data_IF_830376768205
#
_entry.id   IF_830376768205
#
_cell.length_a   1.000
_cell.length_b   1.000
_cell.length_c   1.000
_cell.angle_alpha   90.00
_cell.angle_beta   90.00
_cell.angle_gamma   90.00
#
_symmetry.space_group_name_H-M   'P 1'
#
loop_
_entity.id
_entity.type
_entity.pdbx_description
1 polymer ?
#
# COMPACT_ATOMS: atom_id res chain seq x y z
N UNK A 1 8.32 -0.07 -14.28
CA UNK A 1 8.51 -1.28 -13.07
C UNK A 1 7.22 -1.35 -12.89
N UNK A 2 6.71 -2.73 -13.53
CA UNK A 2 5.39 -3.37 -13.14
C UNK A 2 6.09 -4.32 -12.03
N UNK A 3 4.82 -4.43 -10.67
CA UNK A 3 4.77 -5.34 -9.50
C UNK A 3 4.57 -6.78 -10.48
N UNK A 4 5.37 -7.79 -10.67
CA UNK A 4 4.72 -8.84 -11.11
C UNK A 4 3.92 -10.02 -10.71
N UNK A 5 4.86 -9.82 -8.67
CA UNK A 5 3.93 -10.66 -7.59
C UNK A 5 2.97 -9.76 -7.14
N UNK A 6 1.54 -10.42 -6.74
CA UNK A 6 1.06 -10.13 -5.63
C UNK A 6 1.58 -9.69 -4.28
N UNK A 7 2.75 -9.93 -3.95
CA UNK A 7 3.56 -10.14 -3.07
C UNK A 7 4.35 -9.04 -3.19
N UNK A 8 4.52 -9.04 -4.27
CA UNK A 8 5.46 -7.12 -3.97
C UNK A 8 4.41 -5.83 -3.92
N UNK A 9 3.18 -5.96 -4.86
CA UNK A 9 1.89 -5.21 -4.25
C UNK A 9 2.06 -4.81 -2.65
N UNK A 10 1.56 -6.13 -1.94
CA UNK A 10 1.32 -6.20 -0.75
C UNK A 10 2.40 -5.56 -0.21
N UNK A 11 3.63 -5.84 0.11
CA UNK A 11 4.85 -5.42 0.59
C UNK A 11 5.08 -3.94 0.43
N UNK A 12 4.60 -3.34 -0.60
CA UNK A 12 4.60 -2.08 -1.23
C UNK A 12 3.64 -1.24 -0.89
N UNK A 13 2.48 -2.03 -0.32
CA UNK A 13 1.61 -1.45 0.28
C UNK A 13 1.30 -1.08 1.26
N UNK A 14 1.75 -1.90 2.46
CA UNK A 14 2.38 -2.04 3.47
C UNK A 14 3.67 -0.90 4.23
N UNK A 15 4.83 -0.90 3.10
CA UNK A 15 5.51 0.16 3.37
C UNK A 15 5.27 1.45 3.02
N UNK A 16 4.09 1.83 2.54
CA UNK A 16 3.24 3.18 2.00
C UNK A 16 2.30 3.49 3.45
N UNK A 17 1.78 2.36 3.71
CA UNK A 17 0.85 2.81 5.02
C UNK A 17 1.94 3.14 6.23
N UNK A 18 3.13 2.39 6.28
CA UNK A 18 3.80 2.32 7.23
C UNK A 18 4.81 4.27 7.31
N UNK A 19 4.87 4.22 6.17
CA UNK A 19 5.75 5.55 5.57
C UNK A 19 4.52 7.02 6.14
N UNK A 20 3.02 6.64 5.95
CA UNK A 20 1.89 7.24 5.78
C UNK A 20 1.74 7.53 7.56
N UNK A 21 1.66 6.26 8.13
CA UNK A 21 1.54 6.76 9.46
C UNK A 21 2.23 7.80 9.95
N UNK A 22 3.75 7.32 9.80
CA UNK A 22 4.76 7.97 10.52
C UNK A 22 4.49 9.66 10.08
N UNK A 23 4.43 9.75 9.03
CA UNK A 23 4.07 11.15 8.48
C UNK A 23 2.81 12.00 9.17
N UNK A 24 1.79 10.73 9.82
CA UNK A 24 0.99 11.63 10.25
C UNK A 24 0.84 11.89 11.68
N UNK A 25 1.67 10.98 12.36
CA UNK A 25 1.97 10.55 14.03
C UNK A 25 3.53 11.85 14.07
N UNK A 26 3.90 11.88 12.81
CA UNK A 26 5.16 13.59 13.08
C UNK A 26 4.02 14.72 13.21
N UNK A 27 3.19 15.27 12.51
CA UNK A 27 1.76 16.06 12.53
C UNK A 27 1.47 16.53 13.83
N UNK A 28 0.95 14.94 14.61
CA UNK A 28 1.23 15.27 16.00
C UNK A 28 1.80 16.46 16.85
N UNK A 29 1.43 17.14 17.21
CA UNK A 29 2.70 18.54 18.13
C UNK A 29 3.51 19.52 17.23
N UNK A 30 3.52 19.76 16.60
CA UNK A 30 3.62 20.50 15.26
C UNK A 30 2.81 21.79 15.90
N UNK A 31 4.00 22.75 16.28
CA UNK A 31 2.77 24.30 16.52
C UNK A 31 2.47 24.86 15.10
N UNK A 32 3.01 24.30 13.85
CA UNK A 32 3.08 25.37 12.33
C UNK A 32 1.88 24.40 12.03
N UNK A 33 1.08 25.24 11.75
CA UNK A 33 -0.22 24.64 11.41
C UNK A 33 0.29 24.27 9.67
N UNK A 34 0.81 24.68 8.94
CA UNK A 34 1.26 24.14 7.57
C UNK A 34 2.05 22.63 7.87
N UNK A 35 2.72 22.55 8.74
CA UNK A 35 3.75 21.42 8.71
C UNK A 35 2.59 20.65 9.41
N UNK A 36 1.74 20.68 9.95
CA UNK A 36 0.32 19.76 10.26
C UNK A 36 -0.54 19.48 9.04
N UNK A 37 -0.89 20.42 8.47
CA UNK A 37 -1.16 20.07 6.98
C UNK A 37 -0.51 19.10 5.99
N UNK A 38 0.33 19.38 5.94
CA UNK A 38 1.44 18.77 4.79
C UNK A 38 1.56 17.06 5.63
N UNK A 39 1.72 16.99 7.03
CA UNK A 39 1.92 15.78 7.68
C UNK A 39 0.79 14.88 7.44
N UNK A 40 -0.80 15.52 7.62
CA UNK A 40 -2.05 14.65 7.21
C UNK A 40 -1.92 14.47 5.57
N UNK A 41 -1.73 15.54 5.03
CA UNK A 41 -1.96 15.37 3.47
C UNK A 41 -0.91 14.52 3.13
N UNK A 42 0.37 14.18 3.26
CA UNK A 42 1.30 12.61 3.08
C UNK A 42 0.09 11.44 3.45
N UNK A 43 -0.04 11.32 5.09
CA UNK A 43 -0.87 10.73 5.42
C UNK A 43 -1.74 9.45 4.50
N UNK A 44 -2.66 10.78 4.16
CA UNK A 44 -3.93 10.37 3.26
C UNK A 44 -2.97 9.75 2.36
N UNK A 45 -1.92 10.96 1.42
CA UNK A 45 -1.48 10.17 0.35
C UNK A 45 -1.43 8.70 0.08
N UNK A 46 -0.35 9.15 0.88
CA UNK A 46 0.72 7.31 1.21
C UNK A 46 -0.46 6.20 1.99
N UNK A 47 -1.46 6.66 2.82
CA UNK A 47 -1.82 5.61 3.47
C UNK A 47 -3.09 5.02 2.48
N UNK A 48 -3.57 6.29 1.87
CA UNK A 48 -4.57 5.96 0.32
C UNK A 48 -3.75 5.14 -0.73
N UNK A 49 -2.63 5.19 -1.26
CA UNK A 49 -2.12 4.54 -2.15
C UNK A 49 -1.70 3.31 -1.52
N UNK A 50 -1.07 2.93 -0.61
CA UNK A 50 -1.22 1.60 0.25
C UNK A 50 -2.46 0.84 0.70
N UNK A 51 -3.61 1.45 1.07
CA UNK A 51 -4.59 0.49 1.21
C UNK A 51 -4.99 0.14 -0.07
N UNK A 52 -4.78 0.85 -1.48
CA UNK A 52 -5.24 0.69 -1.96
C UNK A 52 -4.41 -0.39 -3.25
N UNK A 53 -2.80 -0.58 -2.98
CA UNK A 53 -2.13 -1.68 -3.39
C UNK A 53 -2.47 -3.04 -2.37
N UNK A 54 -2.60 -2.59 -1.09
CA UNK A 54 -3.60 -4.38 -0.49
C UNK A 54 -4.90 -4.84 -1.19
N UNK A 55 -5.49 -3.98 -1.72
CA UNK A 55 -6.77 -4.20 -2.40
C UNK A 55 -5.95 -4.76 -3.57
N UNK A 56 -5.66 -4.27 -3.98
CA UNK A 56 -5.43 -5.06 -5.62
C UNK A 56 -4.44 -5.90 -5.37
N UNK A 57 -3.52 -6.25 -4.45
CA UNK A 57 -2.75 -7.61 -4.32
C UNK A 57 -3.63 -8.35 -3.42
N UNK A 58 -4.33 -8.09 -2.48
CA UNK A 58 -4.81 -9.25 -1.93
C UNK A 58 -6.52 -9.94 -3.81
N UNK A 59 -6.78 -9.31 -4.40
CA UNK A 59 -7.98 -9.74 -5.37
C UNK A 59 -6.96 -9.92 -6.85
N UNK A 60 -5.80 -9.51 -6.33
CA UNK A 60 -4.61 -10.30 -7.32
C UNK A 60 -4.06 -12.00 -7.06
N UNK A 61 -3.91 -11.82 -5.71
CA UNK A 61 -3.47 -13.18 -5.41
C UNK A 61 -5.38 -13.79 -5.28
N UNK A 62 -6.08 -13.74 -4.70
CA UNK A 62 -7.24 -14.55 -5.05
C UNK A 62 -7.12 -15.20 -6.51
N UNK A 63 -7.00 -14.27 -7.85
CA UNK A 63 -6.74 -14.35 -9.10
C UNK A 63 -5.76 -15.63 -9.25
N UNK A 64 -4.58 -15.62 -8.61
CA UNK A 64 -3.68 -15.96 -8.81
C UNK A 64 -3.35 -17.59 -8.20
N UNK A 65 -4.32 -17.46 -6.83
CA UNK A 65 -4.81 -18.92 -6.36
C UNK A 65 -5.53 -19.75 -6.84
N UNK A 66 -6.43 -19.08 -7.77
CA UNK A 66 -7.39 -19.89 -8.89
C UNK A 66 -6.78 -20.59 -10.26
N UNK A 67 -5.79 -19.87 -10.48
CA UNK A 67 -4.97 -20.01 -11.94
C UNK A 67 -4.47 -21.12 -11.24
N UNK A 68 -3.32 -21.27 -10.54
CA UNK A 68 -2.58 -22.52 -10.31
C UNK A 68 -3.48 -23.78 -10.12
N UNK A 69 -4.84 -23.48 -9.53
CA UNK A 69 -5.54 -24.76 -9.41
C UNK A 69 -6.09 -25.26 -10.53
N UNK A 70 -6.18 -24.46 -11.47
CA UNK A 70 -6.49 -24.77 -12.89
C UNK A 70 -5.54 -25.15 -13.77
N UNK A 71 -4.87 -24.42 -13.73
CA UNK A 71 -3.61 -24.87 -14.76
C UNK A 71 -2.20 -25.70 -14.07
N UNK A 72 -2.05 -26.12 -13.14
CA UNK A 72 -1.41 -26.66 -12.57
C UNK A 72 0.19 -26.00 -12.22
N UNK A 73 0.13 -24.55 -12.66
CA UNK A 73 1.70 -23.56 -12.78
C UNK A 73 1.04 -22.32 -12.79
N UNK A 74 2.41 -21.39 -12.20
CA UNK A 74 1.46 -19.47 -12.03
C UNK A 74 1.80 -18.97 -13.46
N UNK A 75 0.89 -18.28 -13.14
CA UNK A 75 0.22 -17.35 -14.14
C UNK A 75 1.47 -16.75 -15.14
N UNK A 76 2.68 -16.30 -14.61
CA UNK A 76 4.06 -16.14 -15.21
C UNK A 76 4.86 -16.31 -14.70
#
# INVERSE_FOLDING_TARGET
MTLKKPLSEALLGVLLLVVGILFGVSAIGKESAGAAVVGVGLLILAGGAGVMLLVIAGARARWFRAFERMHGRPPF
#
